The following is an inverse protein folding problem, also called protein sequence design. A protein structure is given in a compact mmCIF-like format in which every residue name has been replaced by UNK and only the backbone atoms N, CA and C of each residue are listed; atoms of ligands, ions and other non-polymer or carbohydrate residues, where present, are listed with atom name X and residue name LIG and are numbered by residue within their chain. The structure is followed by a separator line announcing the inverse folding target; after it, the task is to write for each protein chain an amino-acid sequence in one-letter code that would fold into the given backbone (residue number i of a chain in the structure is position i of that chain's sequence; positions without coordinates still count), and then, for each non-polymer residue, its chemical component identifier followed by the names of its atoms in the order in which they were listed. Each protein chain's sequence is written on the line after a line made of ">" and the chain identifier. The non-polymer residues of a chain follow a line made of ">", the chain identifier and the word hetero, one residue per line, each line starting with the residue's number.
data_IF_324363468814
#
_entry.id   IF_324363468814
#
_cell.length_a   1.000
_cell.length_b   1.000
_cell.length_c   1.000
_cell.angle_alpha   90.00
_cell.angle_beta   90.00
_cell.angle_gamma   90.00
#
_symmetry.space_group_name_H-M   'P 1'
#
loop_
_entity.id
_entity.type
_entity.pdbx_description
1 polymer ?
#
# COMPACT_ATOMS: atom_id res chain seq x y z
N UNK A 1 0.94 10.72 28.63
CA UNK A 1 2.00 11.00 27.35
C UNK A 1 2.66 10.18 26.68
N UNK A 2 2.29 9.05 26.39
CA UNK A 2 3.49 8.46 25.37
C UNK A 2 3.17 8.29 24.23
N UNK A 3 3.86 8.95 23.79
CA UNK A 3 3.78 8.82 21.70
C UNK A 3 4.76 8.08 21.17
N UNK A 4 4.48 6.39 21.09
CA UNK A 4 4.94 5.49 20.87
C UNK A 4 4.82 6.08 19.01
N UNK A 5 5.18 7.08 18.82
CA UNK A 5 5.73 6.97 17.28
C UNK A 5 6.20 6.20 16.51
N UNK A 6 5.90 5.28 16.03
CA UNK A 6 6.44 3.80 15.30
C UNK A 6 7.46 4.49 14.31
N UNK A 7 9.13 4.10 14.33
CA UNK A 7 9.75 4.83 13.28
C UNK A 7 9.36 4.21 12.18
N UNK A 8 8.98 4.94 11.11
CA UNK A 8 8.27 4.92 9.63
C UNK A 8 9.79 4.69 8.55
N UNK A 9 10.05 3.23 8.58
CA UNK A 9 10.95 2.38 7.83
C UNK A 9 10.99 2.26 6.29
N UNK A 10 11.06 3.15 5.22
CA UNK A 10 10.69 2.88 3.79
C UNK A 10 10.98 1.09 3.57
N UNK A 11 10.05 0.42 3.07
CA UNK A 11 10.17 -0.44 2.45
C UNK A 11 10.90 -0.50 0.76
N UNK A 12 11.74 -0.96 0.72
CA UNK A 12 12.30 -1.15 -0.69
C UNK A 12 11.82 -2.30 -1.43
N UNK A 13 10.58 -2.29 -2.26
CA UNK A 13 10.46 -2.91 -3.41
C UNK A 13 12.09 -3.45 -4.55
N UNK A 14 11.37 -5.12 -4.07
CA UNK A 14 12.59 -5.84 -5.09
C UNK A 14 12.32 -5.73 -6.41
N UNK A 15 13.12 -5.55 -7.49
CA UNK A 15 12.80 -5.08 -8.80
C UNK A 15 11.98 -5.76 -9.13
N UNK A 16 12.10 -7.50 -9.44
CA UNK A 16 10.94 -8.42 -9.31
C UNK A 16 9.49 -8.03 -9.27
N UNK A 17 9.44 -7.35 -8.19
CA UNK A 17 7.79 -7.09 -7.79
C UNK A 17 7.33 -6.07 -8.43
N UNK A 18 8.78 -5.33 -8.72
CA UNK A 18 8.15 -3.71 -8.93
C UNK A 18 7.97 -3.69 -10.66
N UNK A 19 8.46 -4.65 -10.97
CA UNK A 19 8.23 -4.65 -12.66
C UNK A 19 7.10 -5.39 -12.95
N UNK A 20 6.05 -6.11 -12.19
CA UNK A 20 4.77 -6.95 -12.32
C UNK A 20 3.72 -5.17 -11.59
N UNK A 21 3.85 -4.65 -11.11
CA UNK A 21 2.96 -3.40 -11.34
C UNK A 21 2.53 -3.09 -12.25
N UNK A 22 1.23 -3.39 -12.68
CA UNK A 22 0.42 -2.42 -13.70
C UNK A 22 -0.02 -0.76 -13.68
N UNK A 23 -0.03 -0.08 -14.58
CA UNK A 23 -0.29 1.38 -14.02
C UNK A 23 -1.59 1.86 -15.02
N UNK A 24 -2.14 2.70 -14.89
CA UNK A 24 -3.24 2.98 -15.69
C UNK A 24 -2.73 4.54 -16.36
N UNK A 25 -3.71 4.67 -17.41
CA UNK A 25 -2.74 5.69 -18.67
C UNK A 25 -2.63 6.74 -17.97
N UNK A 26 -2.90 7.32 -16.13
CA UNK A 26 -2.68 8.58 -15.57
C UNK A 26 -1.62 8.08 -14.66
N UNK A 27 -0.37 7.26 -15.16
CA UNK A 27 0.53 6.34 -14.38
C UNK A 27 0.21 6.27 -12.31
N UNK A 28 -1.01 5.91 -12.37
CA UNK A 28 -1.71 5.51 -11.08
C UNK A 28 -1.80 4.05 -11.04
N UNK A 29 -1.78 3.10 -9.47
CA UNK A 29 -1.85 2.13 -9.29
C UNK A 29 -2.81 1.97 -8.41
N UNK A 30 -3.58 0.90 -8.71
CA UNK A 30 -5.30 0.56 -8.02
C UNK A 30 -4.44 -0.29 -6.62
N UNK A 31 -5.27 0.54 -5.56
CA UNK A 31 -5.23 0.18 -3.94
C UNK A 31 -6.16 -0.07 -3.06
N UNK A 32 -6.45 -1.16 -2.34
CA UNK A 32 -7.30 -1.53 -1.38
C UNK A 32 -7.05 -1.53 -0.13
N UNK A 33 -7.53 -0.94 0.52
CA UNK A 33 -7.37 -0.93 1.87
C UNK A 33 -8.51 -1.69 2.75
N UNK A 34 -8.09 -3.02 3.24
CA UNK A 34 -8.55 -3.99 3.79
C UNK A 34 -8.03 -3.91 5.54
N UNK A 35 -9.59 -4.34 6.26
CA UNK A 35 -9.12 -4.67 7.61
C UNK A 35 -8.27 -5.83 7.86
N UNK A 36 -6.82 -6.51 8.34
CA UNK A 36 -6.36 -7.33 8.69
C UNK A 36 -7.09 -8.32 9.43
N UNK A 37 -7.84 -8.56 10.06
CA UNK A 37 -8.07 -9.18 10.88
C UNK A 37 -9.10 -10.68 10.33
N UNK A 38 -10.41 -9.32 9.73
CA UNK A 38 -11.54 -9.91 9.48
C UNK A 38 -11.49 -10.14 7.73
N UNK A 39 -10.69 -9.25 7.47
CA UNK A 39 -10.46 -9.33 5.82
C UNK A 39 -11.39 -8.40 4.95
N UNK A 40 -12.33 -7.41 5.52
CA UNK A 40 -13.36 -6.93 5.55
C UNK A 40 -12.95 -5.74 4.68
N UNK A 41 -13.18 -5.56 3.29
CA UNK A 41 -12.34 -4.49 1.84
C UNK A 41 -12.97 -3.08 2.32
N UNK A 42 -12.55 -2.53 3.16
CA UNK A 42 -12.73 -0.74 4.00
C UNK A 42 -13.15 0.22 2.45
N UNK A 43 -12.44 0.21 1.58
CA UNK A 43 -12.27 0.80 0.41
C UNK A 43 -11.34 0.60 -0.76
N UNK A 44 -11.32 0.90 -1.87
CA UNK A 44 -10.72 1.33 -3.16
C UNK A 44 -10.40 2.60 -3.40
N UNK A 45 -9.00 2.80 -3.68
CA UNK A 45 -8.14 4.07 -4.10
C UNK A 45 -7.13 4.13 -4.97
N UNK A 46 -6.70 5.22 -5.65
CA UNK A 46 -5.63 5.13 -6.02
C UNK A 46 -4.12 5.69 -5.60
N UNK A 47 -3.09 4.88 -5.81
CA UNK A 47 -1.40 5.80 -5.63
C UNK A 47 -0.87 6.02 -6.81
#
# INVERSE_FOLDING_TARGET
>A
MDSTQSEWKPVHLVDEVRNQITYNADGLVPAIAQEVETGEVLMMAWM
#
